data_IF_350237247858
#
_entry.id   IF_350237247858
#
_cell.length_a   1.000
_cell.length_b   1.000
_cell.length_c   1.000
_cell.angle_alpha   90.00
_cell.angle_beta   90.00
_cell.angle_gamma   90.00
#
_symmetry.space_group_name_H-M   'P 1'
#
loop_
_entity.id
_entity.type
_entity.pdbx_description
1 polymer ?
#
# COMPACT_ATOMS: atom_id res chain seq x y z
N UNK A 1 23.75 2.91 -21.10
CA UNK A 1 23.36 2.68 -20.10
C UNK A 1 21.92 2.09 -19.19
N UNK A 2 20.59 1.80 -19.57
CA UNK A 2 19.31 0.77 -19.02
C UNK A 2 19.63 1.03 -17.96
N UNK A 3 19.11 1.43 -16.45
CA UNK A 3 18.86 0.28 -15.55
C UNK A 3 17.71 -0.22 -15.89
N UNK A 4 18.23 -1.30 -15.92
CA UNK A 4 16.66 -2.33 -15.57
C UNK A 4 16.05 -2.05 -14.38
N UNK A 5 15.21 -1.12 -14.04
CA UNK A 5 14.31 -1.00 -13.00
C UNK A 5 13.85 -2.63 -13.24
N UNK A 6 14.55 -3.63 -12.42
CA UNK A 6 13.16 -4.42 -11.99
C UNK A 6 11.86 -4.31 -11.51
N UNK A 7 10.48 -4.46 -12.20
CA UNK A 7 9.71 -3.87 -10.96
C UNK A 7 9.93 -4.66 -9.57
N UNK A 8 9.39 -3.56 -8.64
CA UNK A 8 9.27 -3.78 -7.33
C UNK A 8 8.62 -4.73 -7.25
N UNK A 9 9.44 -6.11 -6.89
CA UNK A 9 8.91 -7.39 -6.57
C UNK A 9 7.31 -7.55 -6.09
N UNK A 10 6.46 -7.83 -6.75
CA UNK A 10 4.77 -7.54 -6.05
C UNK A 10 5.04 -7.88 -4.83
N UNK A 11 5.09 -6.76 -3.80
CA UNK A 11 5.35 -6.91 -2.16
C UNK A 11 4.44 -7.65 -1.66
N UNK A 12 2.97 -7.01 -2.13
CA UNK A 12 1.55 -7.87 -1.72
C UNK A 12 1.16 -9.36 -1.71
N UNK A 13 2.40 -10.13 -3.16
CA UNK A 13 1.97 -11.28 -3.05
C UNK A 13 2.43 -11.93 -1.64
N UNK A 14 3.06 -11.47 -0.60
CA UNK A 14 3.73 -11.87 0.46
C UNK A 14 2.87 -12.35 1.11
N UNK A 15 1.28 -11.45 1.04
CA UNK A 15 0.45 -11.72 2.03
C UNK A 15 -0.81 -11.71 1.82
N UNK A 16 -2.11 -12.26 2.42
CA UNK A 16 -2.86 -12.96 2.00
C UNK A 16 -4.12 -12.87 2.62
N UNK A 17 -5.59 -13.19 2.20
CA UNK A 17 -6.16 -12.93 2.97
C UNK A 17 -6.41 -11.12 3.53
N UNK A 18 -6.29 -10.28 2.68
CA UNK A 18 -6.02 -8.84 2.40
C UNK A 18 -7.12 -8.09 2.45
N UNK A 19 -7.77 -7.43 3.31
CA UNK A 19 -8.40 -6.67 3.78
C UNK A 19 -8.47 -5.11 3.94
N UNK A 20 -8.90 -4.07 2.85
CA UNK A 20 -8.49 -2.98 2.99
C UNK A 20 -9.53 -2.09 3.28
N UNK A 21 -9.79 -1.18 4.90
CA UNK A 21 -10.77 -0.38 5.07
C UNK A 21 -10.14 0.97 4.94
N UNK A 22 -11.63 1.35 4.05
CA UNK A 22 -10.83 3.54 3.94
C UNK A 22 -11.40 4.02 5.19
N UNK A 23 -10.27 4.64 5.80
CA UNK A 23 -11.07 5.15 7.60
C UNK A 23 -11.43 6.75 6.73
N UNK A 24 -10.44 7.28 5.89
CA UNK A 24 -11.14 8.78 5.38
C UNK A 24 -10.62 8.71 3.83
N UNK A 25 -11.42 9.40 3.24
CA UNK A 25 -11.80 10.25 1.75
C UNK A 25 -11.65 11.56 1.69
N UNK A 26 -10.95 12.33 0.91
CA UNK A 26 -10.99 13.57 1.04
C UNK A 26 -10.91 14.03 -0.15
N UNK A 27 -11.60 14.60 -1.27
CA UNK A 27 -11.43 15.38 -2.70
C UNK A 27 -11.54 16.79 -2.78
N UNK A 28 -10.50 17.05 -3.53
CA UNK A 28 -10.02 18.65 -3.60
C UNK A 28 -9.20 18.56 -5.01
N UNK A 29 -10.18 19.54 -5.84
CA UNK A 29 -9.72 19.62 -7.23
C UNK A 29 -9.53 18.70 -8.28
N UNK A 30 -8.25 18.38 -9.02
CA UNK A 30 -7.68 16.94 -9.33
C UNK A 30 -7.52 15.76 -8.24
N UNK A 31 -7.67 15.89 -6.92
CA UNK A 31 -6.78 15.20 -6.03
C UNK A 31 -7.42 14.51 -5.26
N UNK A 32 -7.27 13.13 -5.16
CA UNK A 32 -7.92 12.52 -4.00
C UNK A 32 -6.75 11.94 -2.86
N UNK A 33 -7.35 11.97 -1.42
CA UNK A 33 -6.23 11.51 -0.51
C UNK A 33 -6.98 10.76 0.40
N UNK A 34 -6.84 9.71 0.20
CA UNK A 34 -7.09 8.36 1.12
C UNK A 34 -6.34 7.58 2.18
N UNK A 35 -6.63 8.22 3.41
CA UNK A 35 -5.99 7.44 4.51
C UNK A 35 -7.14 5.62 4.54
N UNK A 36 -6.23 4.67 4.60
CA UNK A 36 -6.53 3.82 4.51
C UNK A 36 -6.09 2.52 5.73
N UNK A 37 -6.77 1.67 6.45
CA UNK A 37 -5.62 0.59 6.87
C UNK A 37 -5.76 -1.20 6.10
N UNK A 38 -4.87 -1.42 5.86
CA UNK A 38 -4.27 -2.84 5.48
C UNK A 38 -4.22 -3.72 6.25
N UNK A 39 -4.96 -4.74 6.31
CA UNK A 39 -4.87 -6.06 7.08
C UNK A 39 -4.58 -7.43 6.30
N UNK A 40 -3.14 -8.44 6.68
CA UNK A 40 -2.84 -9.52 5.75
C UNK A 40 -2.33 -10.54 6.36
N UNK A 41 -2.50 -11.84 6.06
CA UNK A 41 -1.82 -12.71 6.68
C UNK A 41 -0.11 -12.77 6.23
N UNK A 42 0.65 -12.71 6.47
CA UNK A 42 2.24 -13.15 6.23
C UNK A 42 2.25 -14.53 5.70
N UNK A 43 1.84 -15.09 4.24
CA UNK A 43 2.22 -16.21 3.53
C UNK A 43 3.19 -16.33 3.00
N UNK A 44 3.68 -15.29 1.93
CA UNK A 44 4.68 -15.63 1.32
C UNK A 44 6.36 -14.51 1.88
N UNK A 45 7.58 -14.88 1.33
CA UNK A 45 8.49 -14.05 1.87
C UNK A 45 8.55 -12.72 1.05
N UNK A 46 8.56 -11.82 2.45
CA UNK A 46 8.47 -10.19 2.62
C UNK A 46 9.90 -9.41 2.92
N UNK A 47 10.71 -9.15 2.00
CA UNK A 47 12.08 -8.23 2.28
C UNK A 47 13.37 -9.29 2.92
N UNK A 48 13.20 -10.75 2.27
CA UNK A 48 13.98 -11.67 2.96
C UNK A 48 12.89 -12.40 4.33
N UNK A 49 12.09 -11.83 4.68
CA UNK A 49 12.02 -12.58 6.13
C UNK A 49 10.90 -13.91 5.42
N UNK A 50 11.13 -15.04 5.78
CA UNK A 50 9.99 -16.04 5.68
C UNK A 50 8.90 -15.80 6.11
N UNK A 51 7.94 -16.67 5.73
CA UNK A 51 6.12 -16.40 5.90
C UNK A 51 6.32 -16.69 7.65
N UNK A 52 5.40 -15.90 8.20
CA UNK A 52 5.72 -16.16 9.53
C UNK A 52 4.43 -16.16 9.90
N UNK A 53 3.07 -16.30 8.94
CA UNK A 53 1.68 -16.76 9.72
C UNK A 53 0.98 -16.12 10.71
N UNK A 54 1.32 -14.75 10.71
CA UNK A 54 1.22 -13.68 11.35
C UNK A 54 -0.01 -12.85 10.79
N UNK A 55 -0.90 -12.37 11.28
CA UNK A 55 -1.43 -10.76 10.90
C UNK A 55 -0.97 -9.96 11.22
N UNK A 56 -0.65 -9.04 10.31
CA UNK A 56 0.04 -7.87 10.08
C UNK A 56 -1.34 -6.78 9.56
N UNK A 57 -1.04 -5.49 10.35
CA UNK A 57 -1.62 -4.31 9.88
C UNK A 57 -0.38 -3.18 9.71
N UNK A 58 -1.03 -2.57 8.13
CA UNK A 58 -0.29 -1.26 7.77
C UNK A 58 -1.41 -0.11 7.74
N UNK A 59 -0.86 0.97 8.09
CA UNK A 59 -1.72 2.46 7.97
C UNK A 59 -1.01 3.18 6.30
N UNK A 60 -2.03 3.35 6.30
CA UNK A 60 -1.48 4.13 4.78
C UNK A 60 -2.44 5.52 4.47
N UNK A 61 -1.52 6.61 3.61
CA UNK A 61 -2.05 7.68 3.32
C UNK A 61 -1.39 7.80 1.70
N UNK A 62 -2.84 7.89 1.12
CA UNK A 62 -2.59 8.02 -0.55
C UNK A 62 -2.96 9.02 -0.89
N UNK A 63 -2.34 9.56 -2.09
CA UNK A 63 -2.16 10.68 -2.89
C UNK A 63 -3.10 10.30 -4.17
N UNK A 64 -3.96 10.48 -5.06
CA UNK A 64 -4.39 10.23 -6.20
C UNK A 64 -4.49 11.42 -7.26
N UNK A 65 -3.84 11.81 -8.05
CA UNK A 65 -3.81 12.98 -9.25
C UNK A 65 -4.97 12.19 -10.40
N UNK A 66 -6.21 12.78 -10.79
CA UNK A 66 -7.03 12.14 -10.99
C UNK A 66 -7.06 13.00 -12.66
N UNK A 67 -7.31 12.44 -13.62
CA UNK A 67 -6.67 13.47 -14.96
C UNK A 67 -7.97 12.13 -16.14
N UNK A 68 -9.17 12.88 -16.66
CA UNK A 68 -10.06 11.89 -17.87
C UNK A 68 -10.58 11.02 -17.27
N UNK A 69 -10.94 11.00 -15.78
CA UNK A 69 -11.42 9.90 -14.49
C UNK A 69 -10.57 9.10 -14.69
N UNK A 70 -9.23 9.01 -14.82
CA UNK A 70 -8.13 8.27 -14.12
C UNK A 70 -7.02 8.04 -13.43
N UNK A 71 -6.59 7.95 -11.80
CA UNK A 71 -5.08 7.95 -11.79
C UNK A 71 -3.90 8.38 -12.57
N UNK A 72 -3.53 9.15 -13.03
CA UNK A 72 -2.50 9.77 -13.85
C UNK A 72 -1.64 9.57 -12.93
N UNK A 73 -1.29 9.94 -11.39
CA UNK A 73 0.17 9.59 -10.68
C UNK A 73 -0.74 9.21 -9.21
N UNK A 74 0.21 8.68 -8.45
CA UNK A 74 -0.56 8.26 -7.06
C UNK A 74 1.24 8.68 -6.46
N UNK A 75 0.84 8.78 -5.09
CA UNK A 75 1.92 8.87 -3.67
C UNK A 75 1.19 8.46 -2.69
N UNK A 76 2.07 7.58 -1.96
CA UNK A 76 2.27 6.72 -1.33
C UNK A 76 3.14 6.93 0.13
N UNK A 77 2.49 7.55 1.09
CA UNK A 77 3.16 7.59 2.70
C UNK A 77 2.59 6.07 3.72
N UNK A 78 3.51 5.69 4.01
CA UNK A 78 3.63 4.15 4.58
C UNK A 78 3.58 4.87 6.15
N UNK A 79 2.92 4.27 7.20
CA UNK A 79 3.20 4.48 8.05
C UNK A 79 2.53 2.71 9.51
N UNK A 80 4.29 3.11 9.69
CA UNK A 80 4.27 1.98 10.73
C UNK A 80 4.24 2.36 12.19
N UNK A 81 3.06 2.19 12.61
CA UNK A 81 2.46 2.41 14.11
C UNK A 81 3.19 1.34 14.91
N UNK A 82 4.27 1.68 15.60
CA UNK A 82 4.93 0.52 16.89
C UNK A 82 3.87 1.47 18.33
N UNK A 83 3.10 0.09 18.84
CA UNK A 83 2.85 0.32 19.93
C UNK A 83 4.10 0.21 20.81
N UNK A 84 4.36 1.28 21.92
CA UNK A 84 4.91 1.82 22.83
C UNK A 84 4.58 1.04 23.95
#
# INVERSE_FOLDING_TARGET
MRETLTPPSTNFAAFSNIQIEILQQIAESDRVVTYMRSRGEHTGTFCEIPPTRKTISMSVIRIDLIQDGKIAEHYIGLFLTQEI
#
